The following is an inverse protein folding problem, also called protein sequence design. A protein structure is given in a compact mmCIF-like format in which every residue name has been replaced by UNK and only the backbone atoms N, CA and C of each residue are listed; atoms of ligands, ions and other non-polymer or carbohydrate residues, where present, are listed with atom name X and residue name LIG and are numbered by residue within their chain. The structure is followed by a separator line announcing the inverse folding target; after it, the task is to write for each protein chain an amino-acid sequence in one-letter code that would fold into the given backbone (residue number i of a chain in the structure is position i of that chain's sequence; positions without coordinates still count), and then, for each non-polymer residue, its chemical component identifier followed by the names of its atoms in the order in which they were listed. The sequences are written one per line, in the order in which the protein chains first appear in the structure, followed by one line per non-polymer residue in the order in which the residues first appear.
data_IF_607381662964
#
_entry.id   IF_607381662964
#
_cell.length_a   1.000
_cell.length_b   1.000
_cell.length_c   1.000
_cell.angle_alpha   90.00
_cell.angle_beta   90.00
_cell.angle_gamma   90.00
#
_symmetry.space_group_name_H-M   'P 1'
#
loop_
_entity.id
_entity.type
_entity.pdbx_description
1 polymer ?
#
# COMPACT_ATOMS: atom_id res chain seq x y z
N UNK A 1 -3.69 8.63 1.14
CA UNK A 1 -2.56 9.00 1.92
C UNK A 1 -1.66 8.33 1.62
N UNK A 2 -0.83 8.69 0.31
CA UNK A 2 0.13 8.44 -0.35
C UNK A 2 0.79 9.12 -1.35
N UNK A 3 0.16 9.84 -1.22
CA UNK A 3 0.31 11.36 -2.49
C UNK A 3 1.92 11.64 -2.03
N UNK A 4 2.72 12.40 -1.19
CA UNK A 4 3.44 12.22 -1.43
C UNK A 4 4.61 11.10 -2.15
N UNK A 5 4.38 9.59 -1.98
CA UNK A 5 5.14 9.09 -1.95
C UNK A 5 5.08 8.65 -3.50
N UNK A 6 4.39 9.46 -3.94
CA UNK A 6 3.28 9.12 -5.56
C UNK A 6 4.44 9.67 -6.10
N UNK A 7 4.14 11.25 -6.11
CA UNK A 7 5.17 12.32 -6.62
C UNK A 7 6.47 12.37 -6.32
N UNK A 8 7.13 11.52 -5.82
CA UNK A 8 8.39 11.32 -5.23
C UNK A 8 8.75 10.06 -5.67
N UNK A 9 8.05 9.42 -6.71
CA UNK A 9 7.82 8.17 -7.60
C UNK A 9 8.19 9.10 -8.73
N UNK A 10 7.55 10.04 -9.44
CA UNK A 10 7.49 10.42 -10.74
C UNK A 10 9.37 10.79 -10.92
N UNK A 11 9.92 11.67 -9.73
CA UNK A 11 11.11 12.26 -9.77
C UNK A 11 11.99 11.23 -9.82
N UNK A 12 12.09 10.31 -9.07
CA UNK A 12 12.91 8.80 -9.05
C UNK A 12 12.98 7.91 -10.49
N UNK A 13 12.10 7.93 -10.97
CA UNK A 13 12.07 6.98 -11.96
C UNK A 13 12.03 8.21 -13.57
N UNK A 14 12.25 8.99 -13.10
CA UNK A 14 12.47 10.48 -14.97
C UNK A 14 13.63 9.75 -15.30
N UNK A 15 14.64 9.18 -14.98
CA UNK A 15 15.70 8.57 -15.51
C UNK A 15 15.73 7.88 -16.25
N UNK A 16 14.49 7.35 -16.47
CA UNK A 16 13.97 5.51 -17.29
C UNK A 16 12.82 6.02 -18.49
N UNK A 17 12.73 7.27 -18.97
CA UNK A 17 11.93 7.44 -19.74
C UNK A 17 10.70 7.71 -19.57
N UNK A 18 9.74 8.46 -20.43
CA UNK A 18 8.45 9.24 -20.19
C UNK A 18 7.58 8.23 -19.55
N UNK A 19 7.63 7.08 -20.11
CA UNK A 19 6.80 5.95 -19.35
C UNK A 19 6.83 5.69 -18.28
N UNK A 20 8.32 5.42 -17.63
CA UNK A 20 8.95 4.65 -16.16
C UNK A 20 8.71 6.34 -15.71
N UNK A 21 8.59 7.21 -15.79
CA UNK A 21 8.35 8.88 -14.87
C UNK A 21 6.74 8.83 -14.36
N UNK A 22 5.97 8.45 -15.60
CA UNK A 22 4.52 8.44 -15.22
C UNK A 22 4.06 7.45 -14.22
N UNK A 23 4.60 6.46 -15.34
CA UNK A 23 4.22 4.73 -14.01
C UNK A 23 5.18 5.01 -12.68
N UNK A 24 6.38 5.69 -12.65
CA UNK A 24 7.29 5.32 -10.95
C UNK A 24 6.17 6.01 -9.80
N UNK A 25 5.20 7.11 -10.11
CA UNK A 25 4.26 7.38 -9.45
C UNK A 25 3.61 6.30 -8.26
N UNK A 26 2.88 5.70 -9.29
CA UNK A 26 2.11 4.16 -8.63
C UNK A 26 3.22 3.23 -8.25
N UNK A 27 4.49 3.06 -9.11
CA UNK A 27 5.49 2.16 -8.72
C UNK A 27 5.80 2.03 -7.29
N UNK A 28 6.48 3.76 -7.41
CA UNK A 28 7.06 3.73 -5.99
C UNK A 28 5.72 3.63 -4.36
N UNK A 29 4.77 3.96 -4.56
CA UNK A 29 3.55 4.16 -3.94
C UNK A 29 3.35 2.48 -3.36
N UNK A 30 3.43 1.55 -4.14
CA UNK A 30 2.94 -0.18 -4.06
C UNK A 30 5.02 -0.59 -3.18
N UNK A 31 5.78 -0.27 -4.13
CA UNK A 31 7.15 -0.51 -3.90
C UNK A 31 7.92 -0.28 -2.03
N UNK A 32 7.50 1.02 -1.90
CA UNK A 32 7.74 1.20 -0.50
C UNK A 32 6.85 0.31 0.82
N UNK A 33 5.61 -0.06 0.79
CA UNK A 33 5.31 -0.97 1.54
C UNK A 33 5.51 -2.12 1.35
N UNK A 34 5.67 -2.74 0.13
CA UNK A 34 6.84 -3.85 -0.10
C UNK A 34 7.63 -4.09 0.48
N UNK A 35 8.70 -3.20 0.62
CA UNK A 35 10.13 -2.89 1.02
C UNK A 35 9.67 -3.04 2.90
N UNK A 36 9.04 -2.00 3.22
CA UNK A 36 8.85 -2.76 4.89
C UNK A 36 7.83 -3.99 5.29
N UNK A 37 7.08 -4.65 4.26
CA UNK A 37 7.00 -6.19 4.61
C UNK A 37 7.72 -6.95 4.30
N UNK A 38 9.25 -7.00 3.24
CA UNK A 38 10.22 -8.01 2.83
C UNK A 38 10.99 -7.81 4.19
N UNK A 39 11.34 -6.42 4.81
CA UNK A 39 11.64 -6.20 6.33
C UNK A 39 11.51 -6.78 7.35
N UNK A 40 10.48 -7.07 7.78
CA UNK A 40 9.57 -7.24 9.23
C UNK A 40 9.33 -8.72 8.85
N UNK A 41 9.12 -9.18 7.39
CA UNK A 41 9.11 -10.63 7.58
C UNK A 41 10.49 -11.50 7.62
N UNK A 42 11.61 -10.59 7.23
CA UNK A 42 12.84 -11.17 8.12
C UNK A 42 13.16 -10.75 9.10
N UNK A 43 12.75 -9.72 9.45
CA UNK A 43 13.29 -9.20 11.30
C UNK A 43 12.28 -10.65 11.94
N UNK A 44 11.27 -11.04 11.19
CA UNK A 44 10.89 -12.57 12.20
C UNK A 44 9.03 -11.56 12.70
N UNK A 45 9.06 -10.56 12.70
CA UNK A 45 8.01 -9.56 12.90
C UNK A 45 6.28 -10.16 12.62
N UNK A 46 5.95 -10.58 13.34
CA UNK A 46 4.96 -11.21 11.87
C UNK A 46 3.98 -10.01 12.15
N UNK A 47 3.84 -9.41 13.35
CA UNK A 47 2.58 -8.08 13.14
C UNK A 47 2.61 -6.74 12.54
N UNK A 48 4.45 -6.78 12.68
CA UNK A 48 4.47 -5.11 11.68
C UNK A 48 4.73 -6.12 10.24
N UNK A 49 4.95 -6.75 9.54
CA UNK A 49 4.88 -7.49 8.69
C UNK A 49 3.44 -7.65 8.20
N UNK A 50 2.42 -7.92 9.49
CA UNK A 50 0.91 -7.61 8.63
C UNK A 50 0.44 -6.15 8.46
N UNK A 51 0.75 -5.44 8.89
CA UNK A 51 0.42 -4.45 8.63
C UNK A 51 0.91 -3.62 7.50
N UNK A 52 2.13 -3.83 7.53
CA UNK A 52 2.70 -3.85 6.18
C UNK A 52 2.26 -4.06 5.02
N UNK A 53 1.65 -5.47 4.96
CA UNK A 53 1.13 -6.01 3.90
C UNK A 53 -0.10 -5.54 3.57
N UNK A 54 -0.84 -4.82 4.84
CA UNK A 54 -2.03 -4.35 4.39
C UNK A 54 -1.96 -3.10 3.31
N UNK A 55 -1.00 -2.29 4.45
CA UNK A 55 -0.93 -1.15 3.31
C UNK A 55 -0.39 -1.44 2.22
N UNK A 56 0.96 -2.72 1.67
CA UNK A 56 0.72 -2.58 0.20
C UNK A 56 -0.74 -3.33 -0.35
N UNK A 57 -1.57 -3.67 0.23
CA UNK A 57 -3.29 -4.21 -0.66
C UNK A 57 -3.84 -2.51 -0.61
N UNK A 58 -3.62 -2.09 0.07
CA UNK A 58 -4.69 -0.56 0.38
C UNK A 58 -3.53 0.41 -0.80
N UNK A 59 -2.16 -0.07 -0.67
CA UNK A 59 -1.91 1.28 -2.61
C UNK A 59 -2.22 0.53 -3.79
N UNK A 60 -2.14 -0.40 -3.72
CA UNK A 60 -2.93 -0.96 -5.11
C UNK A 60 -4.89 -1.01 -5.38
N UNK A 61 -5.36 -0.61 -4.08
CA UNK A 61 -6.36 -0.38 -3.99
C UNK A 61 -6.04 1.12 -4.40
N UNK A 62 -5.72 1.95 -3.96
CA UNK A 62 -5.23 3.47 -4.41
C UNK A 62 -4.85 4.14 -5.65
N UNK A 63 -3.90 3.02 -6.17
CA UNK A 63 -4.39 2.52 -7.73
C UNK A 63 -5.17 2.24 -8.49
N UNK A 64 -5.40 1.59 -8.00
CA UNK A 64 -7.54 1.01 -8.82
C UNK A 64 -7.81 2.34 -8.94
N UNK A 65 -7.68 3.03 -8.13
CA UNK A 65 -8.97 4.38 -8.04
C UNK A 65 -8.66 5.30 -9.22
N UNK A 66 -7.38 5.37 -9.23
CA UNK A 66 -6.33 6.15 -10.41
C UNK A 66 -6.63 5.91 -12.04
N UNK A 67 -6.39 4.41 -12.09
CA UNK A 67 -6.78 3.64 -13.04
C UNK A 67 -8.52 3.69 -13.48
N UNK A 68 -9.21 3.54 -12.51
CA UNK A 68 -10.78 3.90 -13.16
C UNK A 68 -10.86 5.08 -13.50
N UNK A 69 -10.02 6.31 -13.01
CA UNK A 69 -10.25 7.67 -13.81
C UNK A 69 -9.80 7.44 -14.75
N UNK A 70 -9.02 6.97 -15.17
CA UNK A 70 -8.54 7.31 -16.51
C UNK A 70 -8.81 7.47 -17.95
N UNK A 71 -10.11 7.35 -18.62
CA UNK A 71 -11.38 7.54 -18.83
C UNK A 71 -11.90 9.03 -18.91
N UNK A 72 -12.08 8.85 -17.66
CA UNK A 72 -13.43 10.04 -17.34
C UNK A 72 -12.54 11.68 -16.81
N UNK A 73 -11.34 11.07 -16.34
CA UNK A 73 -10.66 12.15 -15.79
C UNK A 73 -11.12 13.05 -14.81
N UNK A 74 -12.06 12.50 -13.70
CA UNK A 74 -12.71 13.54 -12.61
C UNK A 74 -11.77 13.83 -11.52
N UNK A 75 -11.24 13.46 -11.10
CA UNK A 75 -10.09 12.99 -9.63
C UNK A 75 -9.30 14.68 -9.77
N UNK A 76 -9.36 15.38 -9.13
CA UNK A 76 -8.59 16.52 -8.86
C UNK A 76 -7.18 16.00 -9.28
N UNK A 77 -6.14 16.73 -9.76
CA UNK A 77 -4.62 17.07 -9.62
C UNK A 77 -4.37 17.52 -8.54
N UNK A 78 -3.21 17.14 -8.58
CA UNK A 78 -2.13 17.96 -7.68
C UNK A 78 -1.30 18.96 -8.13
N UNK A 79 -1.36 20.45 -7.79
CA UNK A 79 -1.16 21.45 -8.31
C UNK A 79 -1.73 21.91 -9.42
N UNK A 80 -3.39 21.81 -9.61
CA UNK A 80 -4.06 22.74 -10.04
C UNK A 80 -4.07 22.80 -11.89
N UNK A 81 -2.93 21.99 -12.73
CA UNK A 81 -2.24 21.77 -13.92
C UNK A 81 -3.92 20.90 -14.71
N UNK A 82 -3.76 20.98 -16.00
CA UNK A 82 -4.90 19.86 -16.72
C UNK A 82 -3.95 19.12 -17.59
N UNK A 83 -2.48 19.50 -17.35
CA UNK A 83 -1.57 18.00 -17.82
C UNK A 83 -1.65 16.77 -17.31
N UNK A 84 -2.29 15.57 -18.28
CA UNK A 84 -2.08 13.98 -17.64
C UNK A 84 -2.18 13.83 -16.47
N UNK A 85 -3.61 13.08 -16.44
CA UNK A 85 -3.82 11.99 -15.57
C UNK A 85 -3.11 10.84 -16.23
N UNK A 86 -2.26 10.72 -15.22
CA UNK A 86 -0.82 9.46 -15.24
C UNK A 86 -1.57 8.17 -16.16
N UNK A 87 -2.62 7.29 -15.36
CA UNK A 87 -2.98 6.26 -15.90
C UNK A 87 -4.03 6.63 -17.81
N UNK A 88 -4.50 7.52 -17.75
CA UNK A 88 -4.77 8.31 -18.98
C UNK A 88 -3.56 7.77 -19.90
N UNK A 89 -2.95 8.75 -19.59
CA UNK A 89 -1.22 9.10 -20.52
C UNK A 89 -0.91 7.43 -20.71
N UNK A 90 -0.80 6.72 -19.72
CA UNK A 90 -0.50 5.09 -19.86
C UNK A 90 -1.07 4.58 -20.49
N UNK A 91 -2.65 4.50 -20.68
CA UNK A 91 -3.43 3.28 -21.07
C UNK A 91 -3.46 4.24 -22.63
N UNK A 92 -3.41 5.32 -22.65
CA UNK A 92 -3.22 5.89 -24.40
C UNK A 92 -2.19 5.57 -25.06
N UNK A 93 -1.25 5.68 -23.98
CA UNK A 93 -0.12 5.15 -25.26
C UNK A 93 0.01 3.42 -25.77
N UNK A 94 -0.55 2.70 -24.69
CA UNK A 94 -1.05 1.40 -24.82
C UNK A 94 -2.06 1.08 -25.69
N UNK A 95 -2.75 1.58 -26.27
CA UNK A 95 -3.96 1.43 -26.75
C UNK A 95 -5.42 0.60 -25.81
N UNK A 96 -5.05 0.78 -24.86
CA UNK A 96 -6.12 0.53 -23.78
C UNK A 96 -7.10 0.74 -22.92
N UNK A 97 -7.55 2.52 -23.39
CA UNK A 97 -7.92 3.27 -22.99
C UNK A 97 -9.77 3.21 -22.23
N UNK A 98 -10.22 2.22 -23.55
CA UNK A 98 -11.90 1.02 -23.52
C UNK A 98 -11.92 0.35 -22.08
N UNK A 99 -10.53 -0.30 -22.13
CA UNK A 99 -10.25 -1.49 -21.14
C UNK A 99 -10.02 -0.63 -19.34
N UNK A 100 -10.41 0.43 -19.42
CA UNK A 100 -10.12 1.33 -18.41
C UNK A 100 -10.64 0.60 -17.01
N UNK A 101 -12.10 0.12 -17.27
CA UNK A 101 -12.80 -0.56 -15.99
C UNK A 101 -12.48 -2.16 -15.57
N UNK A 102 -12.26 -2.95 -16.33
CA UNK A 102 -11.22 -4.34 -16.62
C UNK A 102 -10.07 -4.33 -15.75
N UNK A 103 -9.20 -3.16 -16.33
CA UNK A 103 -8.14 -3.30 -15.89
C UNK A 103 -8.24 -2.22 -13.93
N UNK A 104 -8.82 -1.51 -13.72
CA UNK A 104 -9.43 -1.25 -12.57
C UNK A 104 -9.74 -1.97 -11.36
N UNK A 105 -10.91 -2.76 -12.09
CA UNK A 105 -11.37 -3.88 -11.61
C UNK A 105 -10.63 -5.09 -11.07
N UNK A 106 -9.83 -4.97 -11.67
CA UNK A 106 -8.50 -6.35 -11.76
C UNK A 106 -7.51 -6.00 -10.29
N UNK A 107 -7.33 -4.49 -10.69
CA UNK A 107 -6.53 -4.09 -9.51
C UNK A 107 -6.73 -3.93 -8.40
N UNK A 108 -8.23 -3.77 -8.14
CA UNK A 108 -8.92 -3.22 -6.80
C UNK A 108 -9.10 -4.83 -6.33
N UNK A 109 -8.92 -5.62 -7.21
CA UNK A 109 -9.44 -7.46 -6.47
C UNK A 109 -8.20 -7.94 -6.19
N UNK A 110 -7.19 -7.65 -6.67
CA UNK A 110 -5.80 -7.51 -6.23
C UNK A 110 -5.25 -6.95 -5.20
N UNK A 111 -5.52 -6.19 -4.92
CA UNK A 111 -5.76 -5.29 -3.46
C UNK A 111 -6.37 -5.57 -2.35
N UNK A 112 -7.60 -5.69 -2.68
CA UNK A 112 -8.45 -6.33 -1.56
C UNK A 112 -8.02 -7.80 -0.91
N UNK A 113 -7.62 -8.61 -2.16
CA UNK A 113 -7.28 -9.78 -1.70
C UNK A 113 -5.77 -9.92 -0.77
N UNK A 114 -5.20 -8.82 -1.15
CA UNK A 114 -3.88 -8.95 -0.56
C UNK A 114 -3.97 -8.24 1.01
N UNK A 115 -4.79 -7.24 1.19
CA UNK A 115 -5.78 -6.73 2.39
C UNK A 115 -6.22 -7.65 2.99
N UNK A 116 -6.77 -8.53 2.58
CA UNK A 116 -7.81 -10.04 3.57
C UNK A 116 -6.54 -10.78 4.07
N UNK A 117 -5.93 -11.23 2.65
CA UNK A 117 -4.23 -11.96 3.45
C UNK A 117 -3.88 -11.49 4.48
N UNK A 118 -3.47 -10.09 4.53
CA UNK A 118 -2.99 -9.68 5.60
C UNK A 118 -3.40 -9.76 6.77
N UNK A 119 -5.04 -9.11 6.86
CA UNK A 119 -6.12 -9.87 8.09
C UNK A 119 -5.75 -11.42 8.57
N UNK A 120 -5.95 -12.10 7.38
CA UNK A 120 -5.63 -13.38 7.95
C UNK A 120 -4.63 -13.42 8.85
N UNK A 121 -3.24 -12.90 8.14
CA UNK A 121 -1.90 -13.74 8.77
C UNK A 121 -1.70 -12.69 10.26
N UNK A 122 -2.33 -11.38 10.13
CA UNK A 122 -2.12 -10.92 11.30
C UNK A 122 -3.31 -11.87 12.50
N UNK A 123 -4.10 -12.51 11.91
CA UNK A 123 -5.28 -13.41 13.17
C UNK A 123 -4.51 -14.60 13.90
N UNK A 124 -3.93 -15.48 12.25
CA UNK A 124 -3.38 -16.60 12.65
C UNK A 124 -1.84 -16.55 13.51
N UNK A 125 -1.11 -14.87 13.67
CA UNK A 125 0.24 -14.87 14.10
C UNK A 125 0.01 -14.05 15.33
N UNK A 126 -0.87 -13.43 15.91
CA UNK A 126 -1.25 -12.84 16.74
C UNK A 126 -0.92 -14.04 18.02
N UNK A 127 -0.64 -13.64 18.88
CA UNK A 127 -0.04 -14.50 20.05
C UNK A 127 -0.67 -13.53 21.12
N UNK A 128 -2.02 -13.44 21.55
CA UNK A 128 -2.42 -12.70 23.02
C UNK A 128 -1.96 -13.46 23.61
N UNK A 129 -0.56 -12.32 24.10
CA UNK A 129 -0.38 -12.68 25.57
C UNK A 129 -1.48 -12.85 27.09
N UNK A 130 -1.61 -14.07 27.43
CA UNK A 130 -2.60 -13.87 28.35
C UNK A 130 -2.62 -13.36 29.43
N UNK A 131 -3.84 -12.73 30.05
CA UNK A 131 -3.91 -11.53 30.97
C UNK A 131 -2.86 -11.89 32.05
N UNK A 132 -1.99 -11.15 32.58
CA UNK A 132 -1.28 -11.95 33.50
C UNK A 132 -1.38 -12.20 34.80
N UNK A 133 -1.39 -13.76 35.02
CA UNK A 133 -2.15 -14.69 36.11
C UNK A 133 -2.05 -13.31 37.30
N UNK A 134 -2.42 -13.56 38.64
CA UNK A 134 -2.46 -12.88 40.01
C UNK A 134 -1.25 -12.97 40.45
N UNK A 135 -0.37 -14.52 39.99
CA UNK A 135 0.60 -14.44 40.70
C UNK A 135 2.23 -13.77 40.23
N UNK A 136 2.04 -13.19 39.39
CA UNK A 136 3.27 -12.12 39.09
C UNK A 136 2.85 -10.72 39.61
N UNK A 137 0.84 -10.34 39.56
CA UNK A 137 0.91 -8.96 40.25
C UNK A 137 1.33 -8.81 41.96
N UNK A 138 1.12 -10.28 42.44
CA UNK A 138 1.88 -10.48 43.50
C UNK A 138 3.21 -10.68 44.23
N UNK A 139 4.06 -11.04 42.66
CA UNK A 139 5.23 -10.83 43.19
C UNK A 139 6.28 -9.57 42.94
N UNK A 140 5.24 -8.80 42.34
CA UNK A 140 6.02 -7.12 42.50
C UNK A 140 5.47 -6.17 43.13
N UNK A 141 4.19 -6.87 43.75
CA UNK A 141 3.82 -6.33 44.89
C UNK A 141 5.09 -6.29 46.40
N UNK A 142 5.66 -7.48 46.47
CA UNK A 142 6.28 -7.90 47.45
C UNK A 142 7.77 -6.98 47.25
N UNK A 143 8.08 -7.01 45.91
CA UNK A 143 9.31 -6.24 45.80
C UNK A 143 9.34 -4.96 46.08
N UNK A 144 8.24 -3.83 46.12
CA UNK A 144 8.10 -2.52 46.32
C UNK A 144 8.26 -2.50 47.71
N UNK A 145 7.74 -3.33 48.49
CA UNK A 145 7.51 -2.84 49.74
C UNK A 145 8.20 -2.92 51.05
N UNK A 146 9.97 -3.72 50.57
CA UNK A 146 11.21 -3.40 51.23
C UNK A 146 12.04 -2.12 51.17
#
# INVERSE_FOLDING_TARGET
MNLPIHEAGHLMFALFGDTMHILGGSLLQVIVPLAFLTYFVRARDAFAAGIAAWWFGQNILDVSIYMADAYVMQLPLLGGGTDGHDWNTLFDQWQVLEQTARYAEWTRGAGILAMLLALTWCALTSRVAPPATGAERAGDLEIVVD
#
